data_IF_739782123908
#
_entry.id   IF_739782123908
#
_cell.length_a   1.000
_cell.length_b   1.000
_cell.length_c   1.000
_cell.angle_alpha   90.00
_cell.angle_beta   90.00
_cell.angle_gamma   90.00
#
_symmetry.space_group_name_H-M   'P 1'
#
loop_
_entity.id
_entity.type
_entity.pdbx_description
1 polymer ?
#
# COMPACT_ATOMS: atom_id res chain seq x y z
N UNK A 1 -18.81 0.26 -16.22
CA UNK A 1 -17.96 0.96 -14.65
C UNK A 1 -16.67 0.33 -14.33
N UNK A 2 -15.26 0.33 -14.68
CA UNK A 2 -14.57 -0.63 -14.36
C UNK A 2 -13.63 -0.76 -13.44
N UNK A 3 -13.79 -1.61 -12.15
CA UNK A 3 -12.78 -1.58 -10.65
C UNK A 3 -11.59 -2.34 -11.40
N UNK A 4 -10.37 -1.57 -10.93
CA UNK A 4 -9.00 -2.20 -11.06
C UNK A 4 -8.99 -3.01 -10.06
N UNK A 5 -7.96 -3.97 -10.40
CA UNK A 5 -7.97 -5.71 -9.38
C UNK A 5 -6.60 -4.74 -8.76
N UNK A 6 -6.32 -4.49 -7.26
CA UNK A 6 -4.85 -4.47 -6.51
C UNK A 6 -4.29 -5.41 -5.63
N UNK A 7 -2.86 -5.64 -5.85
CA UNK A 7 -2.53 -6.41 -4.49
C UNK A 7 -3.26 -6.51 -3.21
N UNK A 8 -3.36 -7.22 -2.20
CA UNK A 8 -3.94 -7.39 -1.24
C UNK A 8 -3.23 -8.06 -0.13
N UNK A 9 -2.14 -7.42 0.52
CA UNK A 9 -0.83 -7.73 1.16
C UNK A 9 -0.75 -7.29 2.80
N UNK A 10 -1.18 -7.32 4.08
CA UNK A 10 -1.16 -6.65 5.20
C UNK A 10 0.18 -6.94 5.88
N UNK A 11 0.90 -7.51 5.59
CA UNK A 11 2.80 -7.55 5.59
C UNK A 11 3.52 -7.99 4.71
N UNK A 12 3.91 -7.46 4.14
CA UNK A 12 5.20 -7.81 3.36
C UNK A 12 6.88 -7.11 3.98
N UNK A 13 7.67 -7.81 3.68
CA UNK A 13 8.93 -7.45 4.36
C UNK A 13 9.86 -7.26 3.20
N UNK A 14 10.75 -6.35 2.92
CA UNK A 14 12.05 -6.79 1.98
C UNK A 14 12.77 -8.24 2.15
N UNK A 15 12.71 -8.39 0.86
CA UNK A 15 13.92 -9.97 0.58
C UNK A 15 12.43 -11.03 0.65
N UNK A 16 11.66 -10.97 0.98
CA UNK A 16 10.61 -11.95 2.28
C UNK A 16 9.31 -12.06 1.12
N UNK A 17 9.35 -10.97 0.75
CA UNK A 17 7.88 -10.54 0.09
C UNK A 17 6.81 -10.79 0.64
N UNK A 18 5.35 -10.70 0.41
CA UNK A 18 4.44 -10.80 0.93
C UNK A 18 4.28 -12.34 2.60
N UNK A 19 3.97 -11.73 3.52
CA UNK A 19 3.66 -13.14 4.64
C UNK A 19 2.33 -12.73 4.38
N UNK A 20 1.67 -12.05 4.47
CA UNK A 20 0.15 -12.23 5.16
C UNK A 20 -0.71 -11.45 3.75
N UNK A 21 -0.63 -12.50 2.39
CA UNK A 21 -1.00 -12.39 1.52
C UNK A 21 -2.52 -12.79 1.26
N UNK A 22 -3.08 -12.49 1.29
CA UNK A 22 -4.66 -12.57 1.50
C UNK A 22 -5.18 -12.28 -0.39
N UNK A 23 -4.00 -12.52 -1.34
CA UNK A 23 -4.22 -12.75 -2.85
C UNK A 23 -4.59 -10.78 -3.86
N UNK A 24 -5.92 -10.40 -3.29
CA UNK A 24 -6.43 -9.76 -4.31
C UNK A 24 -7.44 -9.17 -3.94
N UNK A 25 -7.70 -7.53 -4.28
CA UNK A 25 -8.80 -6.81 -3.78
C UNK A 25 -9.13 -6.23 -5.00
N UNK A 26 -10.82 -6.26 -5.38
CA UNK A 26 -11.19 -5.20 -6.52
C UNK A 26 -11.49 -4.02 -6.06
N UNK A 27 -11.45 -2.73 -6.41
CA UNK A 27 -11.67 -1.12 -5.93
C UNK A 27 -13.37 -1.44 -6.87
N UNK A 28 -14.02 -0.64 -5.60
CA UNK A 28 -15.45 -0.06 -5.94
C UNK A 28 -15.31 1.25 -6.89
N UNK A 29 -16.33 2.32 -7.16
CA UNK A 29 -16.31 3.33 -7.79
C UNK A 29 -15.42 4.09 -6.92
N UNK A 30 -14.87 5.01 -7.01
CA UNK A 30 -14.15 6.03 -5.91
C UNK A 30 -13.28 5.40 -5.11
N UNK A 31 -12.71 4.07 -5.37
CA UNK A 31 -11.61 3.40 -4.29
C UNK A 31 -10.23 3.29 -5.86
N UNK A 32 -9.08 3.53 -5.02
CA UNK A 32 -7.78 3.14 -5.31
C UNK A 32 -7.24 1.92 -4.71
N UNK A 33 -5.93 1.55 -5.60
CA UNK A 33 -4.91 0.64 -4.72
C UNK A 33 -4.24 1.57 -4.08
N UNK A 34 -3.63 1.29 -3.02
CA UNK A 34 -3.07 1.64 -2.31
C UNK A 34 -1.20 1.08 -1.91
N UNK A 35 -0.44 1.16 -1.25
CA UNK A 35 0.88 1.37 -0.60
C UNK A 35 0.92 1.92 0.34
N UNK A 36 1.04 1.24 1.36
CA UNK A 36 1.77 1.69 2.97
C UNK A 36 3.31 1.38 3.30
N UNK A 37 4.32 2.33 3.30
CA UNK A 37 5.33 1.68 3.57
C UNK A 37 6.02 2.39 4.98
N UNK A 38 6.52 1.58 5.17
CA UNK A 38 7.40 2.21 6.92
C UNK A 38 8.82 1.74 6.75
N UNK A 39 9.20 2.79 6.93
CA UNK A 39 10.95 3.05 6.97
C UNK A 39 11.18 3.22 8.57
N UNK A 40 12.09 2.81 9.26
CA UNK A 40 12.82 3.01 9.87
C UNK A 40 14.02 3.30 9.96
N UNK A 41 15.10 4.00 10.54
CA UNK A 41 16.40 4.43 10.65
C UNK A 41 16.72 3.85 9.36
N UNK A 42 16.39 4.23 7.94
CA UNK A 42 16.94 4.58 7.19
C UNK A 42 16.69 2.62 6.18
N UNK A 43 16.50 1.95 6.84
CA UNK A 43 16.14 0.88 6.57
C UNK A 43 14.53 0.43 6.09
N UNK A 44 13.58 0.19 5.16
CA UNK A 44 12.62 -0.30 4.72
C UNK A 44 12.38 -1.45 5.48
N UNK A 45 11.08 -1.26 6.60
CA UNK A 45 10.98 -2.51 7.23
C UNK A 45 9.84 -3.01 6.53
N UNK A 46 8.68 -2.53 6.77
CA UNK A 46 7.43 -3.52 6.05
C UNK A 46 6.75 -2.37 5.15
N UNK A 47 5.55 -3.08 3.51
CA UNK A 47 5.04 -2.97 3.32
C UNK A 47 3.41 -2.84 3.47
N UNK A 48 2.56 -2.83 3.42
CA UNK A 48 1.16 -3.18 3.17
C UNK A 48 0.52 -2.31 1.94
N UNK A 49 -0.06 -3.94 1.34
CA UNK A 49 -0.52 -3.13 0.01
C UNK A 49 -2.43 -3.68 0.07
N UNK A 50 -3.54 -3.05 -0.54
CA UNK A 50 -4.59 -2.99 -0.36
C UNK A 50 -5.37 -2.52 -1.55
N UNK A 51 -6.95 -1.73 -1.31
CA UNK A 51 -7.40 -1.14 -1.55
C UNK A 51 -7.75 0.02 -0.57
N UNK A 52 -8.12 1.10 -0.84
CA UNK A 52 -8.58 1.83 0.10
C UNK A 52 -9.97 2.91 -0.39
N UNK A 53 -11.16 3.43 0.04
CA UNK A 53 -12.07 4.03 -0.25
C UNK A 53 -11.69 5.49 -0.04
N UNK A 54 -10.44 6.31 0.81
CA UNK A 54 -10.17 7.28 1.42
C UNK A 54 -9.29 7.97 0.35
N UNK A 55 -9.50 9.10 -0.18
CA UNK A 55 -8.83 9.26 -1.15
C UNK A 55 -7.55 10.60 0.10
N UNK A 56 -7.94 10.75 1.21
CA UNK A 56 -6.95 11.33 2.49
C UNK A 56 -5.93 10.30 2.73
N UNK A 57 -6.08 9.06 3.01
CA UNK A 57 -5.05 7.95 3.22
C UNK A 57 -4.37 8.37 1.98
N UNK A 58 -4.73 8.87 0.81
CA UNK A 58 -3.64 8.72 -0.32
C UNK A 58 -2.20 9.97 -0.47
N UNK A 59 -0.94 9.61 -0.70
CA UNK A 59 -0.20 11.04 -0.72
C UNK A 59 0.14 10.92 0.78
N UNK A 60 0.17 10.42 2.12
CA UNK A 60 0.76 10.83 3.04
C UNK A 60 1.99 10.28 3.54
N UNK A 61 2.46 11.54 3.87
CA UNK A 61 4.22 11.19 4.71
C UNK A 61 4.21 12.15 5.87
N UNK A 62 4.46 10.82 6.98
CA UNK A 62 4.58 11.45 8.38
C UNK A 62 6.08 11.02 8.79
N UNK A 63 6.76 11.92 9.19
CA UNK A 63 8.31 12.05 9.22
C UNK A 63 8.09 12.11 10.84
N UNK A 64 8.40 10.64 11.61
CA UNK A 64 9.17 11.40 12.71
C UNK A 64 10.89 11.05 13.36
N UNK A 65 11.10 11.26 14.54
CA UNK A 65 12.51 11.46 14.26
C UNK A 65 13.33 10.28 14.37
N UNK A 66 12.45 8.79 13.99
CA UNK A 66 13.53 7.92 13.54
C UNK A 66 12.87 6.67 12.44
N UNK A 67 11.72 7.35 11.95
CA UNK A 67 10.28 6.35 11.28
C UNK A 67 9.74 7.65 10.31
N UNK A 68 9.82 7.19 9.03
CA UNK A 68 9.12 7.56 7.90
C UNK A 68 7.95 6.59 7.59
N UNK A 69 6.51 7.07 7.72
CA UNK A 69 5.38 6.23 7.03
C UNK A 69 5.19 7.21 5.52
N UNK A 70 4.75 6.28 4.60
CA UNK A 70 4.64 6.64 3.46
C UNK A 70 3.40 6.24 3.23
N UNK A 71 2.33 6.71 2.37
CA UNK A 71 1.29 6.02 1.71
C UNK A 71 1.17 6.47 0.05
N UNK A 72 0.74 5.67 -0.58
CA UNK A 72 1.08 5.86 -2.20
C UNK A 72 -0.37 5.44 -2.83
N UNK A 73 -0.66 6.13 -3.82
CA UNK A 73 -2.36 5.28 -4.01
C UNK A 73 -1.62 5.61 -5.55
N UNK A 74 -1.96 5.08 -6.59
CA UNK A 74 -2.58 3.97 -7.83
C UNK A 74 -3.43 3.71 -8.58
N UNK A 75 -4.02 3.97 -10.18
CA UNK A 75 -5.52 3.19 -10.22
C UNK A 75 -5.38 2.66 -11.50
N UNK A 76 -4.29 1.56 -11.57
CA UNK A 76 -4.22 1.12 -12.46
C UNK A 76 -3.76 -0.44 -12.02
N UNK A 77 -4.02 -1.85 -12.92
CA UNK A 77 -4.29 -3.11 -12.14
C UNK A 77 -2.63 -3.32 -11.89
N UNK A 78 -2.91 -4.06 -10.61
CA UNK A 78 -1.48 -4.10 -9.94
C UNK A 78 -0.59 -2.90 -9.60
N UNK A 79 -0.95 -2.12 -9.49
CA UNK A 79 -0.12 -0.89 -9.21
C UNK A 79 0.93 -0.50 -7.95
N UNK A 80 0.35 -1.31 -7.10
CA UNK A 80 0.63 -0.99 -6.18
C UNK A 80 1.66 -2.36 -5.50
N UNK A 81 2.66 -3.30 -6.55
CA UNK A 81 3.63 -3.86 -6.45
C UNK A 81 4.39 -3.13 -5.73
#
# INVERSE_FOLDING_TARGET
VGGVICRQCNLSIPFHGCLLDFGTCRTKPGQYCIKEVLIKGGIHWYTIEGCTESQDQCFRRILTSHQIYSTHCCHRPLCNF
#
